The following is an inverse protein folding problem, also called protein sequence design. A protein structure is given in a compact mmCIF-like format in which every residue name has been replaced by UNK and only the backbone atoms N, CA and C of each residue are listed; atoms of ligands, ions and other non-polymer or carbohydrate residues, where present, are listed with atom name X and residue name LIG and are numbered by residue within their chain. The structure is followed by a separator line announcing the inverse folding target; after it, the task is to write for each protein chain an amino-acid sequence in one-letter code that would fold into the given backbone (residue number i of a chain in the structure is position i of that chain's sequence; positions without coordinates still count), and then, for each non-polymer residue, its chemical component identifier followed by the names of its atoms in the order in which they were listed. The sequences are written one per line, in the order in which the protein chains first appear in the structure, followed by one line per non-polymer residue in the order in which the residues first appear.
data_IF_821328171984
#
_entry.id   IF_821328171984
#
_cell.length_a   1.000
_cell.length_b   1.000
_cell.length_c   1.000
_cell.angle_alpha   90.00
_cell.angle_beta   90.00
_cell.angle_gamma   90.00
#
_symmetry.space_group_name_H-M   'P 1'
#
loop_
_entity.id
_entity.type
_entity.pdbx_description
1 polymer ?
#
# COMPACT_ATOMS: atom_id res chain seq x y z
N UNK A 1 -1.47 22.12 16.49
CA UNK A 1 -2.18 20.70 16.58
C UNK A 1 -2.09 20.80 14.74
N UNK A 2 -1.97 19.34 14.77
CA UNK A 2 -1.63 18.70 13.24
C UNK A 2 -3.20 18.53 12.84
N UNK A 3 -3.38 19.31 11.73
CA UNK A 3 -4.68 19.27 10.60
C UNK A 3 -5.44 17.56 10.80
N UNK A 4 -6.81 17.95 10.56
CA UNK A 4 -7.63 16.80 11.02
C UNK A 4 -7.24 16.25 9.18
N UNK A 5 -7.30 14.78 9.38
CA UNK A 5 -6.73 13.98 8.60
C UNK A 5 -8.74 13.80 8.12
N UNK A 6 -8.88 14.06 6.94
CA UNK A 6 -10.59 13.69 6.50
C UNK A 6 -10.76 12.56 5.12
N UNK A 7 -9.55 12.32 4.85
CA UNK A 7 -9.77 11.69 3.56
C UNK A 7 -9.13 10.44 3.36
N UNK A 8 -9.20 9.24 3.78
CA UNK A 8 -8.96 7.99 3.29
C UNK A 8 -9.43 7.69 1.69
N UNK A 9 -8.18 7.27 0.45
CA UNK A 9 -8.40 7.34 -0.33
C UNK A 9 -7.96 5.61 -0.74
N UNK A 10 -7.03 5.16 -0.12
CA UNK A 10 -7.05 3.60 -0.29
C UNK A 10 -7.10 2.73 0.98
N UNK A 11 -6.84 1.15 0.56
CA UNK A 11 -7.03 0.50 2.18
C UNK A 11 -5.88 -0.56 1.16
N UNK A 12 -5.31 -0.98 1.57
CA UNK A 12 -4.30 -1.93 1.36
C UNK A 12 -4.39 -3.18 1.70
N UNK A 13 -4.67 -4.70 1.32
CA UNK A 13 -5.11 -6.12 1.37
C UNK A 13 -3.69 -7.06 1.15
N UNK A 14 -3.22 -7.97 1.79
CA UNK A 14 -1.71 -7.99 1.49
C UNK A 14 -2.41 -9.43 1.30
N UNK A 15 -2.32 -10.43 0.28
CA UNK A 15 -2.74 -11.70 0.20
C UNK A 15 -1.23 -12.74 -0.71
N UNK A 16 -1.67 -14.04 -0.21
CA UNK A 16 -0.55 -15.09 -0.73
C UNK A 16 -1.22 -15.71 -2.10
N UNK A 17 -2.32 -15.33 -2.49
CA UNK A 17 -2.46 -15.75 -4.07
C UNK A 17 -3.47 -14.86 -4.23
N UNK A 18 -3.16 -13.57 -5.40
CA UNK A 18 -3.92 -12.63 -5.78
C UNK A 18 -5.18 -12.86 -6.72
N UNK A 19 -5.71 -13.95 -7.19
CA UNK A 19 -6.17 -14.26 -8.23
C UNK A 19 -7.26 -15.18 -7.53
N UNK A 20 -6.68 -16.14 -6.33
CA UNK A 20 -7.92 -16.34 -5.51
C UNK A 20 -8.40 -15.49 -4.70
N UNK A 21 -8.00 -14.25 -4.49
CA UNK A 21 -8.15 -13.20 -3.61
C UNK A 21 -9.40 -12.67 -4.37
N UNK A 22 -9.16 -12.10 -5.50
CA UNK A 22 -10.08 -11.72 -6.34
C UNK A 22 -11.20 -12.33 -6.48
N UNK A 23 -10.84 -13.53 -6.84
CA UNK A 23 -12.17 -14.52 -6.97
C UNK A 23 -13.21 -14.19 -5.69
N UNK A 24 -12.72 -14.81 -4.66
CA UNK A 24 -13.36 -14.69 -3.11
C UNK A 24 -14.17 -13.20 -3.08
N UNK A 25 -13.86 -11.91 -3.49
CA UNK A 25 -14.00 -10.69 -3.94
C UNK A 25 -15.38 -10.46 -3.66
N UNK A 26 -14.86 -10.81 -5.81
CA UNK A 26 -16.17 -10.44 -6.81
C UNK A 26 -16.79 -11.77 -7.24
N UNK A 27 -16.87 -13.04 -7.49
CA UNK A 27 -17.52 -14.04 -7.50
C UNK A 27 -18.58 -14.48 -6.01
N UNK A 28 -17.86 -14.56 -4.63
CA UNK A 28 -19.01 -14.59 -3.39
C UNK A 28 -19.85 -13.65 -2.90
N UNK A 29 -18.66 -12.08 -3.24
CA UNK A 29 -19.65 -10.86 -2.61
C UNK A 29 -19.77 -9.90 -3.40
N UNK A 30 -19.63 -9.86 -4.97
CA UNK A 30 -19.78 -9.27 -5.82
C UNK A 30 -18.74 -7.84 -5.73
N UNK A 31 -17.83 -7.84 -5.15
CA UNK A 31 -16.75 -6.49 -4.94
C UNK A 31 -16.26 -6.88 -6.00
N UNK A 32 -16.20 -5.21 -7.16
CA UNK A 32 -15.40 -5.60 -8.18
C UNK A 32 -16.25 -4.44 -9.37
N UNK A 33 -15.62 -4.53 -10.18
CA UNK A 33 -14.78 -5.35 -11.09
C UNK A 33 -13.23 -4.58 -10.65
N UNK A 34 -12.61 -5.25 -10.57
CA UNK A 34 -10.97 -5.57 -10.43
C UNK A 34 -10.06 -5.13 -11.63
N UNK A 35 -8.81 -4.06 -11.70
CA UNK A 35 -8.18 -4.26 -12.69
C UNK A 35 -6.94 -4.89 -12.17
N UNK A 36 -6.43 -5.91 -13.35
CA UNK A 36 -5.56 -6.47 -12.29
C UNK A 36 -3.99 -6.26 -12.64
N UNK A 37 -2.90 -6.00 -12.34
CA UNK A 37 -1.41 -6.21 -12.31
C UNK A 37 -0.61 -7.22 -12.38
N UNK A 38 -0.49 -7.83 -13.25
CA UNK A 38 0.17 -9.00 -12.75
C UNK A 38 1.55 -8.64 -12.67
N UNK A 39 2.44 -8.64 -11.77
CA UNK A 39 3.76 -8.60 -11.79
C UNK A 39 4.66 -9.77 -11.98
N UNK A 40 4.12 -10.78 -12.04
CA UNK A 40 4.76 -12.07 -12.78
C UNK A 40 5.12 -12.20 -13.78
N UNK A 41 4.42 -10.83 -14.89
CA UNK A 41 4.54 -10.44 -16.28
C UNK A 41 5.15 -9.59 -16.63
N UNK A 42 5.07 -8.95 -15.21
CA UNK A 42 5.72 -7.37 -15.40
C UNK A 42 4.55 -6.21 -15.69
N UNK A 43 4.31 -5.11 -15.58
CA UNK A 43 3.41 -3.84 -16.04
C UNK A 43 4.16 -2.68 -16.33
N UNK A 44 3.53 -1.81 -16.71
CA UNK A 44 4.04 -0.74 -17.26
C UNK A 44 5.08 0.11 -16.32
N UNK A 45 3.63 0.62 -15.00
CA UNK A 45 3.88 1.50 -14.21
C UNK A 45 4.31 0.53 -12.57
N UNK A 46 5.43 -0.23 -12.97
CA UNK A 46 5.98 -1.07 -11.62
C UNK A 46 6.85 0.22 -10.79
N UNK A 47 6.79 0.30 -9.84
CA UNK A 47 7.90 0.97 -8.51
C UNK A 47 9.25 0.64 -8.81
N UNK A 48 9.88 1.94 -8.70
CA UNK A 48 10.75 2.11 -9.17
C UNK A 48 11.32 2.95 -7.55
N UNK A 49 12.93 2.98 -7.33
CA UNK A 49 13.71 3.50 -6.32
C UNK A 49 12.83 3.36 -4.99
N UNK A 50 13.14 1.89 -4.86
CA UNK A 50 12.64 0.89 -3.65
C UNK A 50 13.01 1.34 -2.35
N UNK A 51 12.65 1.73 -1.50
CA UNK A 51 13.49 1.86 0.26
C UNK A 51 12.66 1.13 1.12
N UNK A 52 13.45 0.24 1.92
CA UNK A 52 12.40 -0.54 2.73
C UNK A 52 13.44 -0.82 4.20
N UNK A 53 12.86 -0.35 5.11
CA UNK A 53 13.37 -0.25 6.10
C UNK A 53 14.75 0.54 6.91
N UNK A 54 15.06 1.78 5.70
CA UNK A 54 16.16 2.81 5.33
C UNK A 54 17.43 2.06 4.24
N UNK A 55 16.97 1.18 3.92
CA UNK A 55 17.56 0.47 2.52
C UNK A 55 17.48 0.18 1.19
N UNK A 56 18.11 0.58 0.12
CA UNK A 56 17.46 0.66 -1.17
C UNK A 56 17.37 -0.89 -1.28
N UNK A 57 16.14 -1.31 -1.86
CA UNK A 57 15.69 -2.94 -1.71
C UNK A 57 14.40 -2.61 -2.98
N UNK A 58 14.96 -3.38 -4.08
CA UNK A 58 13.97 -3.77 -4.90
C UNK A 58 12.90 -4.81 -4.62
N UNK A 59 11.90 -4.84 -4.95
CA UNK A 59 10.62 -6.03 -4.49
C UNK A 59 9.97 -6.08 -5.91
N UNK A 60 9.17 -6.94 -6.02
CA UNK A 60 8.08 -7.23 -6.87
C UNK A 60 6.49 -7.77 -6.35
N UNK A 61 5.34 -7.15 -6.73
CA UNK A 61 3.69 -7.20 -6.18
C UNK A 61 3.57 -7.57 -7.32
N UNK A 62 2.50 -8.34 -7.14
CA UNK A 62 0.84 -8.09 -8.15
C UNK A 62 0.05 -7.76 -7.21
N UNK A 63 -0.94 -6.49 -8.04
CA UNK A 63 -1.55 -6.05 -7.63
C UNK A 63 -3.05 -6.01 -8.27
N UNK A 64 -4.21 -6.00 -7.11
CA UNK A 64 -5.94 -5.54 -7.86
C UNK A 64 -6.53 -5.03 -7.22
N UNK A 65 -6.68 -3.74 -8.23
CA UNK A 65 -7.66 -2.55 -7.79
C UNK A 65 -8.74 -2.48 -8.06
N UNK A 66 -9.84 -1.87 -7.28
CA UNK A 66 -11.07 -1.72 -7.16
C UNK A 66 -11.83 -0.42 -6.66
N UNK A 67 -12.64 0.43 -7.24
CA UNK A 67 -13.19 1.27 -6.43
C UNK A 67 -14.17 0.79 -5.86
N UNK A 68 -14.07 0.87 -4.72
CA UNK A 68 -15.75 0.62 -4.10
C UNK A 68 -16.28 2.07 -3.23
N UNK A 69 -17.22 2.16 -3.98
CA UNK A 69 -17.77 4.01 -3.78
C UNK A 69 -15.93 5.15 -4.01
N UNK A 70 -15.90 5.62 -2.88
CA UNK A 70 -14.80 6.70 -2.83
C UNK A 70 -13.80 6.08 -2.60
N UNK A 71 -13.33 5.39 -2.37
CA UNK A 71 -11.72 3.95 -1.57
C UNK A 71 -12.08 3.35 -2.70
N UNK A 72 -10.50 3.43 -2.82
CA UNK A 72 -10.07 2.29 -3.68
C UNK A 72 -9.28 1.04 -2.59
N UNK A 73 -10.27 -0.02 -3.05
CA UNK A 73 -9.63 -1.49 -2.65
C UNK A 73 -8.26 -1.81 -3.16
N UNK A 74 -6.99 -2.01 -2.74
CA UNK A 74 -5.90 -2.63 -3.14
C UNK A 74 -5.71 -3.80 -2.64
N UNK A 75 -5.75 -5.22 -3.16
CA UNK A 75 -4.93 -6.74 -3.32
C UNK A 75 -3.67 -6.70 -3.91
N UNK A 76 -3.10 -6.88 -2.27
CA UNK A 76 -1.38 -7.06 -3.11
C UNK A 76 -0.66 -8.75 -2.73
N UNK A 77 -0.14 -8.77 -3.48
CA UNK A 77 0.26 -10.14 -3.42
C UNK A 77 1.86 -10.25 -3.70
N UNK A 78 2.58 -9.90 -2.54
CA UNK A 78 4.09 -9.77 -2.80
C UNK A 78 4.50 -11.22 -3.43
N UNK A 79 5.63 -10.97 -4.35
CA UNK A 79 6.23 -11.82 -4.91
C UNK A 79 7.55 -12.51 -4.48
N UNK A 80 8.38 -11.82 -3.99
CA UNK A 80 9.44 -12.12 -2.95
C UNK A 80 9.35 -11.68 -1.53
N UNK A 81 10.65 -12.36 -0.77
CA UNK A 81 10.72 -11.61 0.95
C UNK A 81 10.83 -10.45 1.11
N UNK A 82 11.19 -9.80 0.08
CA UNK A 82 12.10 -8.57 0.24
C UNK A 82 10.93 -6.95 0.62
N UNK A 83 9.95 -6.85 0.63
CA UNK A 83 9.05 -5.84 0.85
C UNK A 83 7.95 -5.63 2.31
N UNK A 84 7.61 -4.90 2.52
CA UNK A 84 7.01 -4.95 3.93
C UNK A 84 5.50 -5.68 3.58
N UNK A 85 5.07 -5.75 2.46
CA UNK A 85 4.29 -6.69 2.23
C UNK A 85 4.54 -7.91 2.26
N UNK A 86 5.37 -8.32 1.99
CA UNK A 86 6.08 -9.77 2.26
C UNK A 86 6.03 -9.97 3.89
N UNK A 87 6.52 -9.00 4.68
CA UNK A 87 6.52 -9.27 6.08
C UNK A 87 5.57 -9.21 6.80
N UNK A 88 4.77 -8.46 6.33
CA UNK A 88 3.24 -8.52 6.98
C UNK A 88 2.44 -9.67 6.50
N UNK A 89 2.20 -10.42 5.55
CA UNK A 89 1.91 -11.42 4.83
C UNK A 89 2.24 -12.75 5.82
N UNK A 90 3.49 -12.88 6.61
CA UNK A 90 3.95 -13.88 7.22
C UNK A 90 4.37 -13.73 8.43
N UNK A 91 3.23 -12.15 8.70
CA UNK A 91 3.32 -11.80 10.78
C UNK A 91 1.99 -12.41 10.61
N UNK A 92 0.69 -12.24 9.87
CA UNK A 92 -0.63 -11.73 9.91
C UNK A 92 -1.21 -13.01 8.78
N UNK A 93 -1.09 -13.26 7.92
CA UNK A 93 -1.27 -13.74 7.21
C UNK A 93 -2.26 -13.30 6.48
N UNK A 94 -3.23 -14.10 5.19
CA UNK A 94 -3.98 -13.55 4.32
C UNK A 94 -4.75 -12.78 4.68
N UNK A 95 -5.45 -11.47 3.70
CA UNK A 95 -6.43 -11.12 4.10
C UNK A 95 -6.54 -9.89 4.50
N UNK A 96 -5.35 -9.82 5.70
CA UNK A 96 -5.28 -8.55 6.62
C UNK A 96 -5.02 -7.27 6.21
N UNK A 97 -5.76 -6.38 6.77
CA UNK A 97 -5.25 -4.90 6.23
C UNK A 97 -4.09 -4.18 6.21
N UNK A 98 -3.02 -4.22 5.70
CA UNK A 98 -1.65 -3.33 5.72
C UNK A 98 -1.43 -2.17 6.16
N UNK A 99 -2.16 -1.48 4.90
CA UNK A 99 -2.41 0.16 5.61
C UNK A 99 -3.74 0.57 5.03
N UNK A 100 -3.48 1.89 5.44
CA UNK A 100 -4.82 3.08 4.75
C UNK A 100 -3.94 3.82 3.97
N UNK A 101 -4.50 4.33 3.35
CA UNK A 101 -4.17 5.92 2.11
C UNK A 101 -4.31 7.30 2.35
N UNK A 102 -3.70 8.09 2.92
CA UNK A 102 -4.53 8.88 3.53
C UNK A 102 -4.39 10.48 2.47
N UNK A 103 -5.43 11.46 1.86
CA UNK A 103 -5.00 12.84 1.48
C UNK A 103 -4.50 13.81 2.70
N UNK A 104 -3.32 14.48 2.50
CA UNK A 104 -2.90 15.15 3.26
C UNK A 104 -1.86 15.89 3.09
N UNK A 105 -1.11 17.40 4.08
CA UNK A 105 -0.15 17.76 3.50
C UNK A 105 1.09 16.77 3.64
N UNK A 106 1.48 16.43 2.96
CA UNK A 106 2.54 15.20 2.81
C UNK A 106 3.63 15.81 3.97
N UNK A 107 4.48 16.77 3.48
CA UNK A 107 5.59 17.56 4.29
C UNK A 107 5.07 17.89 5.74
N UNK A 108 4.34 18.60 6.28
CA UNK A 108 3.64 18.73 7.71
C UNK A 108 3.56 17.29 8.23
N UNK A 109 2.78 16.06 7.50
CA UNK A 109 2.97 15.00 8.02
C UNK A 109 4.00 14.20 8.36
N UNK A 110 4.82 13.93 7.39
CA UNK A 110 6.79 13.47 7.43
C UNK A 110 7.24 13.80 8.85
N UNK A 111 7.16 15.89 8.70
CA UNK A 111 7.24 16.17 9.92
C UNK A 111 6.94 15.54 11.43
N UNK A 112 5.49 15.85 11.72
CA UNK A 112 4.59 15.49 12.75
C UNK A 112 5.05 13.68 12.90
N UNK A 113 5.66 12.71 12.11
CA UNK A 113 5.74 11.77 12.26
C UNK A 113 7.39 11.38 12.84
N UNK A 114 8.40 12.40 12.26
CA UNK A 114 9.77 12.62 12.66
C UNK A 114 9.50 12.72 14.30
N UNK A 115 8.61 13.91 14.38
CA UNK A 115 8.66 14.58 15.83
C UNK A 115 8.45 13.55 17.03
N UNK A 116 7.46 12.65 16.54
CA UNK A 116 7.19 10.96 17.17
C UNK A 116 7.79 9.99 17.22
N UNK A 117 8.90 9.74 16.33
CA UNK A 117 9.86 8.94 16.30
C UNK A 117 9.15 7.62 15.30
N UNK A 118 8.10 7.95 14.54
CA UNK A 118 7.51 6.80 14.09
C UNK A 118 8.46 6.71 12.56
N UNK A 119 8.69 5.63 12.58
CA UNK A 119 9.70 5.24 11.22
C UNK A 119 8.88 5.31 10.18
N UNK A 120 9.34 6.06 8.64
CA UNK A 120 9.11 5.49 7.31
C UNK A 120 9.61 4.17 6.91
N UNK A 121 8.99 2.95 7.11
CA UNK A 121 9.27 1.61 6.64
C UNK A 121 9.65 1.22 4.91
N UNK A 122 8.72 1.83 4.14
CA UNK A 122 8.76 1.48 3.25
C UNK A 122 8.15 2.94 1.91
N UNK A 123 8.79 3.02 0.92
CA UNK A 123 8.64 4.30 -0.10
C UNK A 123 9.22 3.83 -1.41
N UNK A 124 8.54 4.77 -2.26
CA UNK A 124 8.79 4.09 -3.81
C UNK A 124 8.25 5.12 -4.63
N UNK A 125 8.89 4.78 -6.02
CA UNK A 125 8.21 5.82 -7.26
C UNK A 125 7.90 4.96 -7.69
N UNK A 126 6.67 5.47 -8.62
CA UNK A 126 5.95 4.70 -9.59
C UNK A 126 5.69 5.69 -11.11
N UNK A 127 6.70 5.87 -11.84
CA UNK A 127 7.04 7.06 -12.87
C UNK A 127 6.12 6.91 -13.33
N UNK A 128 5.88 8.63 -13.71
CA UNK A 128 4.41 9.00 -14.15
C UNK A 128 3.44 9.14 -13.97
N UNK A 129 3.11 8.24 -12.19
CA UNK A 129 1.82 8.44 -11.66
C UNK A 129 1.93 9.12 -9.95
N UNK A 130 2.46 8.40 -9.29
CA UNK A 130 3.02 8.66 -8.10
C UNK A 130 4.34 8.35 -7.23
N UNK A 131 4.89 9.08 -6.12
CA UNK A 131 5.54 8.57 -4.82
C UNK A 131 4.43 8.25 -4.04
N UNK A 132 4.83 6.73 -3.02
CA UNK A 132 4.04 6.75 -1.90
C UNK A 132 5.27 6.64 -0.67
N UNK A 133 4.74 6.58 0.50
CA UNK A 133 5.57 6.59 1.36
C UNK A 133 4.76 5.77 2.39
N UNK A 134 5.27 4.70 3.64
CA UNK A 134 4.47 4.26 4.83
C UNK A 134 5.27 4.18 5.85
N UNK A 135 4.47 4.82 6.89
CA UNK A 135 4.89 5.03 7.93
C UNK A 135 4.38 3.98 9.06
N UNK A 136 5.02 3.59 10.22
CA UNK A 136 4.75 2.32 10.94
C UNK A 136 4.34 2.88 12.32
N UNK A 137 2.58 3.25 11.87
CA UNK A 137 1.43 3.51 12.83
C UNK A 137 0.79 2.49 13.34
N UNK A 138 1.49 1.14 13.14
CA UNK A 138 0.91 0.09 13.26
C UNK A 138 0.73 -0.38 14.53
N UNK A 139 1.49 -0.03 15.62
CA UNK A 139 1.89 -0.01 17.30
C UNK A 139 0.53 0.62 17.52
N UNK A 140 0.50 1.61 17.43
CA UNK A 140 -0.64 3.18 17.94
C UNK A 140 -1.95 2.92 16.88
N UNK A 141 -2.15 2.71 15.93
CA UNK A 141 -3.24 2.43 15.43
C UNK A 141 -3.95 1.22 14.87
N UNK A 142 -2.77 0.25 14.73
CA UNK A 142 -3.48 -1.22 14.50
C UNK A 142 -3.05 -1.20 12.69
N UNK A 143 -2.84 0.03 11.71
CA UNK A 143 -2.67 -0.08 10.48
C UNK A 143 -1.34 0.54 10.39
N UNK A 144 -0.83 0.56 8.74
CA UNK A 144 0.33 1.36 8.56
C UNK A 144 -0.65 2.64 7.78
N UNK A 145 0.19 3.17 7.61
CA UNK A 145 -0.54 5.00 7.40
C UNK A 145 0.56 5.02 5.97
N UNK A 146 -0.28 5.23 4.98
CA UNK A 146 0.79 5.85 3.62
C UNK A 146 -0.15 7.26 3.06
N UNK A 147 0.88 7.70 2.82
CA UNK A 147 0.85 9.06 2.07
C UNK A 147 1.47 8.80 0.51
N UNK A 148 0.78 9.56 -0.10
CA UNK A 148 1.12 9.24 -1.97
C UNK A 148 1.04 10.71 -2.57
N UNK A 149 1.95 11.22 -3.30
CA UNK A 149 2.28 12.27 -4.07
C UNK A 149 1.95 12.41 -5.41
N UNK A 150 0.78 12.41 -5.94
CA UNK A 150 0.34 12.68 -7.41
C UNK A 150 1.61 13.21 -8.29
N UNK A 151 1.96 12.63 -9.41
CA UNK A 151 3.10 13.41 -10.32
C UNK A 151 1.72 13.79 -11.23
N UNK A 152 2.43 15.50 -11.92
CA UNK A 152 2.10 16.25 -12.96
C UNK A 152 1.83 15.70 -14.15
#
# INVERSE_FOLDING_TARGET
MSAEIKNITQIGIVTGDLYAMVDRYQKLYGIGPWEIRDGKKGFKDEAEDLMVYGKRQDFKVSLALCMAGNVQLELIQPLDEYSDYARHLKEHGEGHIHHISILTDNQAFRETMAERGIASVMKGHVAGVETFEYFDTGRELGVKVEIHDLES
#
